data_IF_557191849155
#
_entry.id   IF_557191849155
#
_cell.length_a   1.000
_cell.length_b   1.000
_cell.length_c   1.000
_cell.angle_alpha   90.00
_cell.angle_beta   90.00
_cell.angle_gamma   90.00
#
_symmetry.space_group_name_H-M   'P 1'
#
loop_
_entity.id
_entity.type
_entity.pdbx_description
1 polymer ?
#
# COMPACT_ATOMS: atom_id res chain seq x y z
N UNK A 1 -7.64 -57.54 -50.97
CA UNK A 1 -7.02 -57.98 -49.50
C UNK A 1 -5.62 -57.41 -50.08
N UNK A 2 -5.45 -56.02 -49.59
CA UNK A 2 -4.41 -55.04 -50.11
C UNK A 2 -4.02 -54.31 -49.12
N UNK A 3 -2.86 -54.56 -48.42
CA UNK A 3 -1.99 -54.21 -47.06
C UNK A 3 -1.41 -52.94 -47.78
N UNK A 4 -2.09 -51.36 -47.52
CA UNK A 4 -1.40 -50.20 -47.43
C UNK A 4 0.03 -50.13 -46.36
N UNK A 5 1.22 -49.98 -46.42
CA UNK A 5 2.53 -49.78 -45.70
C UNK A 5 2.48 -48.31 -45.31
N UNK A 6 2.04 -47.91 -44.58
CA UNK A 6 2.25 -46.38 -44.22
C UNK A 6 3.46 -46.52 -43.83
N UNK A 7 4.47 -45.50 -44.44
CA UNK A 7 6.11 -45.84 -44.14
C UNK A 7 6.07 -44.47 -43.22
N UNK A 8 5.77 -44.26 -42.03
CA UNK A 8 6.14 -42.49 -41.74
C UNK A 8 7.95 -42.64 -41.41
N UNK A 9 7.75 -41.51 -42.13
CA UNK A 9 9.35 -40.24 -42.33
C UNK A 9 9.44 -39.90 -41.08
N UNK A 10 10.61 -39.81 -40.00
CA UNK A 10 10.89 -39.56 -39.03
C UNK A 10 10.81 -37.50 -39.52
N UNK A 11 10.23 -36.95 -38.97
CA UNK A 11 9.48 -35.37 -38.53
C UNK A 11 11.28 -34.73 -38.27
N UNK A 12 12.37 -34.29 -39.19
CA UNK A 12 13.38 -33.58 -38.72
C UNK A 12 12.97 -32.18 -38.10
N UNK A 13 13.43 -31.76 -37.08
CA UNK A 13 12.59 -30.20 -36.62
C UNK A 13 13.37 -29.24 -37.48
N UNK A 14 12.69 -28.61 -38.32
CA UNK A 14 12.86 -27.23 -38.99
C UNK A 14 12.80 -25.92 -38.03
N UNK A 15 14.11 -25.82 -37.54
CA UNK A 15 13.95 -24.86 -36.97
C UNK A 15 14.07 -23.35 -38.21
N UNK A 16 13.65 -22.57 -37.77
CA UNK A 16 13.29 -21.27 -38.82
C UNK A 16 14.10 -20.62 -37.96
N UNK A 17 15.22 -19.69 -38.64
CA UNK A 17 15.64 -18.77 -38.04
C UNK A 17 15.21 -17.28 -38.66
N UNK A 18 14.67 -16.54 -38.11
CA UNK A 18 14.36 -14.69 -38.64
C UNK A 18 15.44 -14.32 -38.43
N UNK A 19 16.29 -13.01 -39.06
CA UNK A 19 16.95 -12.19 -39.34
C UNK A 19 16.37 -11.07 -39.13
N UNK A 20 15.89 -9.82 -38.10
CA UNK A 20 15.68 -8.66 -37.85
C UNK A 20 16.40 -7.70 -38.62
N UNK A 21 16.90 -7.03 -39.15
CA UNK A 21 17.28 -5.86 -39.50
C UNK A 21 16.52 -4.78 -39.54
N UNK A 22 16.96 -3.82 -38.58
CA UNK A 22 16.38 -3.05 -38.37
C UNK A 22 17.33 -1.34 -38.40
N UNK A 23 16.91 -0.91 -39.54
CA UNK A 23 17.45 0.41 -40.42
C UNK A 23 16.95 1.68 -39.74
N UNK A 24 17.83 2.13 -38.55
CA UNK A 24 17.02 3.75 -38.05
C UNK A 24 17.40 4.77 -38.89
N UNK A 25 16.81 5.19 -40.12
CA UNK A 25 17.30 6.20 -41.26
C UNK A 25 17.07 7.26 -39.67
N UNK A 26 18.60 8.39 -39.70
CA UNK A 26 18.92 9.20 -38.86
C UNK A 26 17.75 10.60 -39.34
N UNK A 27 16.83 11.36 -38.61
CA UNK A 27 16.45 12.41 -38.58
C UNK A 27 17.86 13.21 -38.70
N UNK A 28 17.65 13.85 -39.97
CA UNK A 28 18.91 14.88 -40.06
C UNK A 28 17.81 16.35 -39.74
N UNK A 29 18.00 16.96 -38.76
CA UNK A 29 17.26 18.07 -38.60
C UNK A 29 18.30 19.29 -38.54
N UNK A 30 18.56 19.63 -39.88
CA UNK A 30 19.34 21.29 -39.47
C UNK A 30 19.01 22.24 -39.07
N UNK A 31 19.79 22.47 -38.10
CA UNK A 31 19.58 24.32 -37.36
C UNK A 31 19.94 25.31 -38.11
N UNK A 32 19.28 26.24 -38.84
CA UNK A 32 19.50 27.11 -39.44
C UNK A 32 19.94 28.55 -38.52
N UNK A 33 21.14 28.68 -38.38
CA UNK A 33 21.74 29.80 -37.52
C UNK A 33 21.50 31.09 -37.86
N UNK A 34 20.52 31.92 -37.70
CA UNK A 34 20.09 33.53 -38.02
C UNK A 34 21.21 34.02 -37.79
N UNK A 35 21.82 34.67 -38.28
CA UNK A 35 22.91 35.86 -37.85
C UNK A 35 22.34 37.07 -38.59
N UNK A 36 21.87 38.08 -37.33
CA UNK A 36 21.41 39.73 -37.92
C UNK A 36 22.58 40.23 -37.26
N UNK A 37 23.15 40.90 -38.09
CA UNK A 37 23.86 42.49 -37.98
C UNK A 37 22.94 43.73 -37.93
N UNK A 38 23.69 44.45 -37.17
CA UNK A 38 23.24 46.03 -36.77
C UNK A 38 23.77 47.26 -37.43
N UNK A 39 22.38 47.49 -38.10
CA UNK A 39 23.36 49.13 -39.10
C UNK A 39 23.58 50.51 -38.08
N UNK A 40 24.81 51.39 -38.01
CA UNK A 40 24.76 51.95 -37.37
C UNK A 40 23.64 53.27 -37.54
N UNK A 41 23.57 54.23 -36.55
CA UNK A 41 23.90 55.65 -36.76
C UNK A 41 24.62 56.23 -35.61
N UNK A 42 25.31 56.91 -35.69
CA UNK A 42 26.35 57.62 -34.51
C UNK A 42 25.56 59.23 -33.97
N UNK A 43 26.09 59.23 -32.71
CA UNK A 43 26.43 60.15 -32.27
C UNK A 43 27.16 59.95 -30.92
N UNK A 44 28.52 60.93 -31.18
CA UNK A 44 29.01 61.77 -29.89
C UNK A 44 29.91 60.70 -28.86
N UNK A 45 30.82 60.83 -28.67
CA UNK A 45 31.62 60.35 -27.30
C UNK A 45 31.74 61.70 -26.46
N UNK A 46 32.61 61.25 -25.03
CA UNK A 46 32.79 60.38 -24.13
C UNK A 46 32.73 60.27 -22.76
N UNK A 47 32.92 59.45 -22.23
CA UNK A 47 33.66 59.02 -20.93
C UNK A 47 34.23 57.56 -20.72
N UNK A 48 35.22 57.44 -21.08
CA UNK A 48 35.62 55.67 -20.14
C UNK A 48 36.02 55.87 -18.59
N UNK A 49 35.09 54.62 -18.01
CA UNK A 49 35.10 54.02 -16.97
C UNK A 49 35.34 52.79 -17.17
N UNK A 50 36.68 52.15 -17.16
CA UNK A 50 37.39 50.80 -17.05
C UNK A 50 36.60 50.69 -15.84
N UNK A 51 35.83 49.46 -15.03
CA UNK A 51 35.77 48.62 -14.22
C UNK A 51 34.90 47.94 -14.11
N UNK A 52 34.89 46.33 -14.62
CA UNK A 52 34.14 45.33 -13.46
C UNK A 52 33.71 44.27 -14.00
N UNK A 53 34.45 43.07 -13.97
CA UNK A 53 34.08 41.60 -14.22
C UNK A 53 32.47 41.33 -14.08
N UNK A 54 31.87 40.97 -14.75
CA UNK A 54 30.44 40.65 -14.52
C UNK A 54 30.34 39.38 -14.00
N UNK A 55 29.54 39.23 -12.49
CA UNK A 55 29.74 37.94 -12.22
C UNK A 55 28.51 36.83 -12.45
N UNK A 56 28.99 35.67 -12.08
CA UNK A 56 28.55 34.81 -12.81
C UNK A 56 26.99 34.83 -12.58
N UNK A 57 25.93 34.83 -13.33
CA UNK A 57 24.35 34.83 -13.40
C UNK A 57 23.90 33.05 -12.40
N UNK A 58 23.57 32.97 -11.45
CA UNK A 58 23.31 32.00 -10.66
C UNK A 58 21.95 31.22 -10.56
N UNK A 59 21.00 32.12 -11.78
CA UNK A 59 19.87 32.53 -11.73
C UNK A 59 19.13 30.89 -12.43
N UNK A 60 20.04 30.40 -13.44
CA UNK A 60 19.71 28.86 -14.31
C UNK A 60 19.46 28.04 -13.38
N UNK A 61 18.82 27.23 -12.49
CA UNK A 61 18.42 26.41 -12.18
C UNK A 61 17.34 26.17 -11.76
N UNK A 62 16.50 27.45 -11.61
CA UNK A 62 14.98 27.41 -10.68
C UNK A 62 13.84 26.78 -12.25
N UNK A 63 14.51 27.50 -13.12
CA UNK A 63 13.74 27.12 -14.59
C UNK A 63 13.62 25.73 -15.29
N UNK A 64 15.02 24.81 -14.72
CA UNK A 64 14.34 23.28 -15.42
C UNK A 64 13.54 22.47 -15.14
N UNK A 65 13.51 22.74 -13.42
CA UNK A 65 12.89 22.06 -12.43
C UNK A 65 11.05 22.02 -13.45
N UNK A 66 10.71 23.50 -13.52
CA UNK A 66 9.39 23.46 -13.70
C UNK A 66 9.17 23.22 -15.27
N UNK A 67 10.44 23.40 -15.90
CA UNK A 67 10.19 22.93 -17.52
C UNK A 67 9.81 21.27 -17.86
N UNK A 68 10.66 20.24 -16.79
CA UNK A 68 10.44 19.32 -16.70
C UNK A 68 9.21 18.62 -16.16
N UNK A 69 8.37 19.52 -15.19
CA UNK A 69 7.25 19.16 -14.65
C UNK A 69 6.04 19.64 -16.13
N UNK A 70 6.33 20.64 -16.79
CA UNK A 70 5.34 21.00 -17.89
C UNK A 70 5.51 19.66 -18.92
N UNK A 71 6.68 19.38 -19.36
CA UNK A 71 6.94 18.61 -20.01
C UNK A 71 6.41 16.82 -19.39
N UNK A 72 6.25 16.60 -18.23
CA UNK A 72 5.63 15.65 -17.72
C UNK A 72 4.25 15.46 -18.02
N UNK A 73 3.52 16.49 -17.41
CA UNK A 73 2.29 17.11 -17.76
C UNK A 73 1.87 17.23 -19.33
N UNK A 74 2.38 17.35 -20.36
CA UNK A 74 1.91 17.11 -21.72
C UNK A 74 2.32 15.65 -21.92
N UNK A 75 3.18 15.41 -21.62
CA UNK A 75 3.35 13.94 -21.70
C UNK A 75 2.29 12.76 -21.48
N UNK A 76 1.45 13.30 -20.73
CA UNK A 76 0.15 12.42 -20.05
C UNK A 76 -1.01 12.88 -20.33
N UNK A 77 -1.19 14.35 -20.88
CA UNK A 77 -2.39 14.66 -21.51
C UNK A 77 -2.36 14.02 -23.02
N UNK A 78 -0.98 13.93 -23.40
CA UNK A 78 -1.05 13.30 -24.67
C UNK A 78 -1.39 11.80 -24.50
N UNK A 79 -0.31 11.12 -23.31
CA UNK A 79 -1.20 9.67 -23.31
C UNK A 79 -2.44 9.37 -23.23
N UNK A 80 -3.44 10.67 -22.61
CA UNK A 80 -4.77 10.22 -22.50
C UNK A 80 -5.75 10.15 -23.61
N UNK A 81 -5.43 11.68 -24.80
CA UNK A 81 -5.71 11.99 -25.84
C UNK A 81 -5.45 10.58 -26.83
N UNK A 82 -4.38 10.28 -26.69
CA UNK A 82 -4.50 8.47 -27.62
C UNK A 82 -4.95 7.80 -27.64
N UNK A 83 -4.85 7.14 -25.79
CA UNK A 83 -5.60 5.87 -25.36
C UNK A 83 -7.44 6.49 -25.68
N UNK A 84 -7.63 7.58 -25.75
CA UNK A 84 -9.18 7.70 -25.52
C UNK A 84 -9.53 8.08 -27.32
N UNK A 85 -8.46 7.93 -28.51
CA UNK A 85 -8.72 7.81 -29.37
C UNK A 85 -8.99 6.85 -30.20
N UNK A 86 -7.81 5.64 -29.45
CA UNK A 86 -8.16 4.16 -29.75
C UNK A 86 -8.84 3.26 -29.08
N UNK A 87 -9.66 4.04 -27.88
CA UNK A 87 -10.69 3.42 -27.01
C UNK A 87 -12.10 3.97 -28.42
N UNK A 88 -12.27 5.10 -28.69
CA UNK A 88 -13.38 5.49 -29.36
C UNK A 88 -13.02 4.27 -30.88
N UNK A 89 -11.89 4.48 -31.46
CA UNK A 89 -11.90 3.31 -32.76
C UNK A 89 -12.16 1.97 -32.66
N UNK A 90 -12.31 1.73 -30.97
CA UNK A 90 -12.29 -0.46 -30.97
C UNK A 90 -14.36 0.11 -30.65
N UNK A 91 -14.57 1.02 -29.89
CA UNK A 91 -15.73 1.36 -30.05
C UNK A 91 -16.85 1.25 -31.04
N UNK A 92 -16.05 2.38 -32.41
CA UNK A 92 -17.23 2.56 -33.51
C UNK A 92 -16.48 0.98 -34.31
N UNK A 93 -15.73 0.22 -34.12
CA UNK A 93 -15.39 -0.58 -34.73
C UNK A 93 -15.97 -2.07 -34.37
N UNK A 94 -16.26 -2.29 -33.23
CA UNK A 94 -16.79 -3.12 -32.68
C UNK A 94 -18.10 -3.37 -32.47
N UNK A 95 -19.05 -2.33 -32.72
CA UNK A 95 -20.21 -2.33 -32.31
C UNK A 95 -21.46 -3.48 -33.24
N UNK A 96 -21.48 -4.41 -32.49
CA UNK A 96 -22.33 -5.26 -32.95
C UNK A 96 -23.87 -4.98 -33.76
N UNK A 97 -23.18 -5.57 -35.15
CA UNK A 97 -24.66 -5.22 -35.79
C UNK A 97 -25.62 -6.63 -35.98
N UNK A 98 -24.79 -7.55 -35.74
CA UNK A 98 -25.33 -9.28 -36.21
C UNK A 98 -26.91 -9.10 -34.98
N UNK A 99 -28.01 -9.55 -36.03
CA UNK A 99 -29.25 -9.34 -35.11
C UNK A 99 -29.65 -10.71 -34.74
N UNK A 100 -28.46 -11.92 -34.46
CA UNK A 100 -28.60 -12.82 -33.92
C UNK A 100 -27.48 -13.26 -32.60
N UNK A 101 -26.62 -11.95 -32.41
CA UNK A 101 -26.15 -11.66 -31.40
C UNK A 101 -27.19 -11.22 -29.84
N UNK A 102 -27.10 -11.99 -29.06
CA UNK A 102 -27.36 -11.57 -28.09
C UNK A 102 -27.41 -9.87 -27.54
N UNK A 103 -25.84 -9.49 -28.01
CA UNK A 103 -25.82 -8.09 -27.55
C UNK A 103 -26.10 -7.09 -29.10
N UNK A 104 -26.93 -7.56 -29.80
CA UNK A 104 -27.09 -6.28 -30.75
C UNK A 104 -27.06 -5.12 -29.96
N UNK A 105 -26.72 -4.41 -30.60
CA UNK A 105 -26.12 -2.43 -30.84
C UNK A 105 -25.39 -2.78 -29.71
N UNK A 106 -25.06 -3.88 -28.92
CA UNK A 106 -23.90 -3.18 -27.76
C UNK A 106 -22.47 -3.57 -28.58
N UNK A 107 -21.67 -4.02 -28.01
CA UNK A 107 -19.77 -3.81 -28.12
C UNK A 107 -19.50 -5.45 -28.22
N UNK A 108 -19.33 -6.00 -29.06
CA UNK A 108 -18.49 -7.31 -29.39
C UNK A 108 -17.06 -7.63 -30.30
N UNK A 109 -16.55 -7.87 -29.27
CA UNK A 109 -15.26 -9.04 -30.07
C UNK A 109 -15.86 -10.20 -31.10
N UNK A 110 -15.78 -10.45 -32.64
CA UNK A 110 -16.02 -11.42 -32.82
C UNK A 110 -14.69 -12.15 -33.66
N UNK A 111 -14.56 -13.18 -33.17
CA UNK A 111 -13.19 -14.41 -33.23
C UNK A 111 -13.49 -14.57 -34.85
N UNK A 112 -12.24 -14.07 -35.40
CA UNK A 112 -12.07 -14.83 -37.13
C UNK A 112 -12.40 -16.30 -37.55
N UNK A 113 -11.92 -16.90 -36.63
CA UNK A 113 -11.83 -18.28 -36.76
C UNK A 113 -13.26 -19.15 -36.83
N UNK A 114 -14.08 -19.02 -35.33
CA UNK A 114 -15.19 -19.62 -35.64
C UNK A 114 -16.26 -18.49 -35.64
N UNK A 115 -16.26 -17.47 -35.83
CA UNK A 115 -17.25 -16.55 -35.75
C UNK A 115 -18.16 -16.00 -34.30
N UNK A 116 -17.78 -16.49 -33.50
CA UNK A 116 -18.21 -16.13 -32.08
C UNK A 116 -18.13 -14.80 -31.89
N UNK A 117 -19.36 -14.23 -30.93
CA UNK A 117 -19.54 -13.00 -30.28
C UNK A 117 -18.55 -13.10 -29.38
N UNK A 118 -18.09 -12.19 -28.44
CA UNK A 118 -17.93 -11.81 -27.22
C UNK A 118 -18.26 -10.75 -26.57
N UNK A 119 -18.82 -10.26 -25.45
CA UNK A 119 -19.26 -9.26 -25.02
C UNK A 119 -17.86 -8.39 -24.55
N UNK A 120 -17.47 -7.61 -24.81
CA UNK A 120 -16.80 -6.49 -24.66
C UNK A 120 -17.67 -5.09 -23.81
N UNK A 121 -16.69 -4.98 -22.21
CA UNK A 121 -17.19 -4.38 -21.48
C UNK A 121 -15.97 -2.90 -21.59
N UNK A 122 -16.52 -1.89 -21.32
CA UNK A 122 -16.10 -0.53 -21.14
C UNK A 122 -14.94 -0.84 -20.44
N UNK A 123 -14.36 -1.54 -19.60
CA UNK A 123 -13.06 -1.98 -19.39
C UNK A 123 -11.86 -3.21 -20.11
N UNK A 124 -12.60 -3.53 -21.37
CA UNK A 124 -12.04 -4.23 -22.05
C UNK A 124 -11.59 -3.40 -23.24
N UNK A 125 -12.33 -2.64 -23.20
CA UNK A 125 -12.14 -1.47 -24.69
C UNK A 125 -11.08 -0.40 -24.29
N UNK A 126 -10.76 -0.38 -22.64
CA UNK A 126 -9.87 0.71 -22.15
C UNK A 126 -8.72 -0.38 -21.80
N UNK A 127 -8.58 -1.87 -21.91
CA UNK A 127 -7.52 -2.54 -21.73
C UNK A 127 -6.70 -2.33 -23.38
N UNK A 128 -7.81 -2.92 -23.95
CA UNK A 128 -7.45 -3.07 -25.25
C UNK A 128 -6.64 -2.04 -25.74
N UNK A 129 -6.99 -0.51 -25.68
CA UNK A 129 -6.82 0.68 -26.12
C UNK A 129 -5.33 1.01 -25.37
N UNK A 130 -4.83 0.78 -24.40
CA UNK A 130 -3.66 0.75 -23.99
C UNK A 130 -2.66 -0.43 -24.44
N UNK A 131 -3.22 -1.14 -24.48
CA UNK A 131 -2.29 -2.55 -24.98
C UNK A 131 -2.04 -2.04 -26.72
N UNK A 132 -2.58 -1.42 -27.51
CA UNK A 132 -2.49 -1.23 -28.58
C UNK A 132 -1.64 0.33 -28.45
N UNK A 133 -1.55 1.16 -27.83
CA UNK A 133 -0.57 2.28 -27.05
C UNK A 133 0.59 1.56 -27.11
N UNK A 134 1.14 0.37 -26.29
CA UNK A 134 1.87 -0.40 -25.84
C UNK A 134 2.91 -0.77 -26.82
N UNK A 135 2.24 -1.38 -27.81
CA UNK A 135 2.36 -1.86 -29.55
C UNK A 135 2.16 -3.23 -28.97
N UNK A 136 1.74 -3.95 -28.22
CA UNK A 136 1.24 -5.21 -27.30
C UNK A 136 -0.18 -5.69 -28.74
N UNK A 137 -0.95 -5.09 -29.35
CA UNK A 137 -1.97 -5.29 -30.06
C UNK A 137 -2.35 -4.58 -30.81
N UNK A 138 -3.36 -4.80 -32.12
CA UNK A 138 -3.88 -3.61 -32.87
C UNK A 138 -5.50 -4.12 -32.64
N UNK A 139 -5.63 -2.66 -33.82
CA UNK A 139 -7.33 -2.29 -33.74
C UNK A 139 -8.02 -3.55 -34.02
N UNK A 140 -7.76 -4.47 -34.63
CA UNK A 140 -7.90 -6.12 -35.12
C UNK A 140 -7.66 -7.32 -34.30
N UNK A 141 -6.55 -6.67 -33.56
CA UNK A 141 -6.28 -8.35 -32.41
C UNK A 141 -5.75 -7.87 -31.62
N UNK A 142 -6.66 -8.13 -30.62
CA UNK A 142 -6.99 -8.15 -29.29
C UNK A 142 -5.53 -8.61 -28.51
N UNK A 143 -5.19 -8.21 -27.18
CA UNK A 143 -4.54 -8.69 -26.69
C UNK A 143 -4.71 -10.37 -26.18
N UNK A 144 -3.74 -11.13 -26.46
CA UNK A 144 -3.96 -12.68 -25.79
C UNK A 144 -4.56 -12.35 -24.63
N UNK A 145 -4.39 -12.14 -23.93
CA UNK A 145 -4.70 -12.18 -22.22
C UNK A 145 -6.31 -11.85 -21.88
N UNK A 146 -7.20 -11.16 -22.78
CA UNK A 146 -8.47 -10.40 -23.08
C UNK A 146 -8.96 -11.43 -23.89
N UNK A 147 -8.35 -12.08 -24.37
CA UNK A 147 -9.54 -13.04 -25.24
C UNK A 147 -9.35 -14.42 -24.68
N UNK A 148 -8.50 -14.48 -23.39
CA UNK A 148 -8.72 -16.06 -22.41
C UNK A 148 -9.86 -15.60 -21.93
N UNK A 149 -10.31 -14.36 -21.40
CA UNK A 149 -11.33 -13.93 -20.62
C UNK A 149 -12.41 -13.85 -21.04
N UNK A 150 -12.31 -13.20 -22.59
CA UNK A 150 -13.98 -13.87 -23.42
C UNK A 150 -13.88 -15.39 -23.57
N UNK A 151 -12.93 -16.06 -23.88
CA UNK A 151 -13.20 -17.50 -23.99
C UNK A 151 -13.91 -18.38 -23.01
N UNK A 152 -13.52 -17.65 -21.49
CA UNK A 152 -13.55 -18.10 -20.51
C UNK A 152 -15.17 -17.72 -20.01
N UNK A 153 -15.87 -16.39 -20.12
CA UNK A 153 -16.78 -15.95 -20.26
C UNK A 153 -17.63 -16.31 -21.16
N UNK A 154 -17.34 -17.18 -22.35
CA UNK A 154 -18.21 -17.52 -22.69
C UNK A 154 -18.63 -16.69 -24.33
N UNK A 155 -18.99 -17.36 -25.36
CA UNK A 155 -19.54 -16.66 -26.21
C UNK A 155 -21.12 -16.29 -26.28
N UNK A 156 -21.52 -15.16 -26.90
CA UNK A 156 -22.53 -14.49 -26.40
C UNK A 156 -24.15 -14.70 -27.60
N UNK A 157 -23.66 -15.80 -28.78
CA UNK A 157 -24.31 -15.90 -29.60
C UNK A 157 -25.96 -16.46 -29.27
N UNK A 158 -26.60 -16.40 -29.97
CA UNK A 158 -28.17 -17.25 -29.50
C UNK A 158 -28.14 -18.46 -29.02
N UNK A 159 -27.54 -19.22 -30.38
CA UNK A 159 -27.12 -20.81 -30.17
C UNK A 159 -25.90 -21.14 -28.95
N UNK A 160 -25.26 -20.38 -28.31
CA UNK A 160 -24.69 -20.88 -27.18
C UNK A 160 -24.74 -20.33 -25.67
N UNK A 161 -26.69 -19.92 -26.09
CA UNK A 161 -26.92 -20.02 -24.65
C UNK A 161 -26.61 -20.58 -23.48
N UNK A 162 -25.50 -20.41 -22.75
CA UNK A 162 -25.53 -21.47 -21.37
C UNK A 162 -26.61 -21.28 -20.58
N UNK A 163 -26.88 -22.38 -20.14
CA UNK A 163 -27.96 -22.40 -19.05
C UNK A 163 -27.94 -21.40 -17.96
N UNK A 164 -28.64 -20.82 -17.63
CA UNK A 164 -29.06 -19.09 -17.45
C UNK A 164 -28.55 -19.28 -15.83
N UNK A 165 -27.24 -18.68 -15.85
CA UNK A 165 -26.54 -18.56 -14.73
C UNK A 165 -27.81 -17.94 -13.88
N UNK A 166 -27.50 -18.93 -13.05
CA UNK A 166 -28.47 -18.66 -11.74
C UNK A 166 -28.63 -17.29 -11.15
N UNK A 167 -29.42 -16.16 -10.84
CA UNK A 167 -29.79 -14.93 -10.87
C UNK A 167 -28.45 -14.82 -10.10
N UNK A 168 -28.09 -13.33 -9.92
CA UNK A 168 -27.20 -12.88 -9.36
C UNK A 168 -27.86 -12.39 -7.42
N UNK A 169 -29.65 -13.09 -7.56
CA UNK A 169 -29.17 -13.63 -6.33
C UNK A 169 -29.24 -14.68 -5.35
N UNK A 170 -28.99 -16.03 -6.22
CA UNK A 170 -28.94 -17.37 -6.25
C UNK A 170 -27.58 -16.81 -5.84
N UNK A 171 -26.23 -16.33 -6.84
CA UNK A 171 -24.97 -16.16 -6.47
C UNK A 171 -24.39 -15.74 -5.35
N UNK A 172 -25.54 -14.40 -4.80
CA UNK A 172 -25.38 -14.07 -3.28
C UNK A 172 -25.83 -14.75 -2.21
N UNK A 173 -26.62 -15.67 -2.55
CA UNK A 173 -27.27 -16.33 -1.18
C UNK A 173 -26.09 -18.08 -1.41
N UNK A 174 -25.94 -18.35 -2.52
CA UNK A 174 -24.30 -19.09 -2.11
C UNK A 174 -23.32 -18.73 -1.27
N UNK A 175 -23.07 -17.32 -1.60
CA UNK A 175 -21.97 -16.82 -1.15
C UNK A 175 -22.26 -16.01 0.52
N UNK A 176 -23.43 -16.11 1.06
CA UNK A 176 -23.83 -15.52 2.00
C UNK A 176 -24.13 -16.73 3.01
N UNK A 177 -24.30 -18.07 2.32
CA UNK A 177 -24.16 -19.28 2.68
C UNK A 177 -22.95 -20.16 3.29
N UNK A 178 -22.08 -19.82 2.14
CA UNK A 178 -20.62 -20.64 2.30
C UNK A 178 -19.59 -18.96 3.74
N UNK A 179 -19.94 -18.12 3.66
CA UNK A 179 -19.67 -16.97 4.42
C UNK A 179 -20.09 -18.16 6.03
N UNK A 180 -21.57 -17.60 6.11
CA UNK A 180 -21.99 -18.31 7.42
C UNK A 180 -21.36 -19.46 7.68
N UNK A 181 -20.91 -20.97 7.11
CA UNK A 181 -20.03 -21.30 7.66
C UNK A 181 -19.20 -20.96 8.21
N UNK A 182 -18.47 -19.94 7.04
CA UNK A 182 -17.03 -20.14 7.32
C UNK A 182 -16.60 -19.75 8.49
N UNK A 183 -17.74 -18.44 9.02
CA UNK A 183 -17.85 -18.13 10.36
C UNK A 183 -18.44 -19.13 11.67
N UNK A 184 -19.14 -20.37 11.19
CA UNK A 184 -18.89 -21.60 11.88
C UNK A 184 -18.12 -22.03 12.41
N UNK A 185 -17.19 -22.88 11.08
CA UNK A 185 -15.77 -23.32 11.36
C UNK A 185 -14.75 -22.39 12.29
N UNK A 186 -14.93 -21.00 12.20
CA UNK A 186 -14.11 -20.13 12.74
C UNK A 186 -14.16 -20.29 14.72
N UNK A 187 -14.99 -20.54 14.68
CA UNK A 187 -15.79 -20.76 16.12
C UNK A 187 -15.59 -21.47 16.70
N UNK A 188 -15.92 -23.07 15.80
CA UNK A 188 -15.34 -24.34 16.10
C UNK A 188 -14.36 -24.81 16.42
N UNK A 189 -13.15 -23.88 15.55
CA UNK A 189 -11.50 -23.87 15.48
C UNK A 189 -11.34 -23.58 16.88
N UNK A 190 -11.60 -22.20 17.37
CA UNK A 190 -11.44 -21.38 18.40
C UNK A 190 -11.83 -22.36 19.67
N UNK A 191 -12.96 -22.80 19.13
CA UNK A 191 -13.20 -23.64 20.23
C UNK A 191 -12.49 -24.92 20.36
N UNK A 192 -12.01 -25.38 19.88
CA UNK A 192 -10.81 -26.62 19.98
C UNK A 192 -9.11 -26.02 20.49
N UNK A 193 -8.69 -24.81 20.07
CA UNK A 193 -8.12 -24.08 20.45
C UNK A 193 -8.37 -23.91 21.83
N UNK A 194 -9.16 -23.49 22.71
CA UNK A 194 -9.35 -23.23 23.61
C UNK A 194 -9.40 -24.44 24.71
N UNK A 195 -9.96 -25.92 24.08
CA UNK A 195 -9.66 -27.05 24.62
C UNK A 195 -8.82 -27.88 24.69
N UNK A 196 -8.10 -27.57 23.70
CA UNK A 196 -6.66 -27.83 24.00
C UNK A 196 -5.61 -27.05 24.96
N UNK A 197 -5.40 -25.60 24.84
CA UNK A 197 -4.58 -25.32 25.63
C UNK A 197 -5.22 -25.33 27.23
N UNK A 198 -6.30 -25.94 27.39
CA UNK A 198 -6.69 -26.41 28.76
C UNK A 198 -6.18 -27.93 29.42
N UNK A 199 -6.18 -28.75 28.02
CA UNK A 199 -5.41 -29.91 27.94
C UNK A 199 -4.28 -29.77 28.93
N UNK A 200 -3.46 -28.80 27.99
CA UNK A 200 -2.08 -28.38 27.76
C UNK A 200 -2.00 -28.12 29.41
N UNK A 201 -2.48 -26.96 29.72
CA UNK A 201 -2.30 -26.28 31.14
C UNK A 201 -3.15 -27.23 32.13
N UNK A 202 -3.51 -28.31 32.05
CA UNK A 202 -4.00 -29.59 33.05
C UNK A 202 -2.50 -30.53 33.40
N UNK A 203 -2.10 -30.36 32.07
CA UNK A 203 -1.13 -31.63 31.72
C UNK A 203 0.40 -30.87 32.52
N UNK A 204 0.65 -29.49 32.07
CA UNK A 204 1.81 -28.43 33.13
C UNK A 204 1.43 -29.10 34.32
N UNK A 205 -0.03 -28.75 34.89
CA UNK A 205 0.02 -28.96 36.56
C UNK A 205 0.35 -30.02 36.83
N UNK A 206 0.08 -31.12 36.31
CA UNK A 206 0.19 -32.32 36.35
C UNK A 206 2.15 -32.72 36.93
N UNK A 207 2.81 -31.64 36.09
CA UNK A 207 4.15 -32.32 35.82
C UNK A 207 4.96 -31.26 36.92
N UNK A 208 4.24 -30.44 36.93
CA UNK A 208 4.73 -29.39 38.73
C UNK A 208 4.30 -29.96 39.89
N UNK A 209 2.95 -30.91 39.90
CA UNK A 209 3.39 -31.68 40.99
C UNK A 209 3.86 -32.90 41.31
N UNK A 210 4.54 -33.54 39.72
CA UNK A 210 5.59 -34.23 40.03
C UNK A 210 6.84 -34.04 40.38
N UNK A 211 7.23 -33.11 40.05
CA UNK A 211 8.37 -32.44 39.96
C UNK A 211 8.58 -32.00 41.70
N UNK A 212 7.26 -31.62 42.17
CA UNK A 212 7.46 -30.98 43.72
C UNK A 212 7.33 -32.83 44.64
N UNK A 213 7.05 -34.10 44.08
CA UNK A 213 6.90 -35.10 44.67
C UNK A 213 8.21 -35.48 44.54
N UNK A 214 9.33 -35.34 43.33
CA UNK A 214 10.20 -35.94 43.18
C UNK A 214 11.22 -34.86 43.76
N UNK A 215 11.36 -33.74 44.29
CA UNK A 215 11.97 -32.92 45.25
C UNK A 215 11.90 -33.23 46.80
N UNK A 216 10.79 -33.76 46.81
CA UNK A 216 10.16 -34.17 48.62
C UNK A 216 11.11 -35.51 48.48
N UNK A 217 11.18 -36.40 47.73
CA UNK A 217 11.42 -37.57 47.77
C UNK A 217 13.42 -37.63 47.82
N UNK A 218 14.05 -36.53 46.70
CA UNK A 218 15.20 -35.89 47.16
C UNK A 218 15.36 -35.33 48.00
N UNK A 219 15.31 -34.67 48.71
CA UNK A 219 15.27 -34.12 50.34
C UNK A 219 14.99 -34.83 51.12
N UNK A 220 13.88 -36.12 51.09
CA UNK A 220 13.97 -37.30 52.27
C UNK A 220 15.29 -38.16 52.05
N UNK A 221 15.97 -38.21 51.41
CA UNK A 221 17.34 -39.03 51.02
C UNK A 221 18.17 -38.39 51.17
N UNK A 222 18.60 -37.25 50.92
CA UNK A 222 19.49 -36.25 51.34
C UNK A 222 19.27 -36.07 53.39
N UNK A 223 18.28 -36.28 53.66
CA UNK A 223 18.08 -36.25 55.10
C UNK A 223 18.33 -37.16 56.25
N UNK A 224 18.28 -38.68 54.89
CA UNK A 224 18.60 -40.10 55.35
C UNK A 224 20.03 -40.33 55.36
N UNK A 225 20.84 -39.21 54.76
CA UNK A 225 22.15 -40.12 54.36
C UNK A 225 22.82 -38.69 55.15
N UNK A 226 22.19 -37.94 56.23
CA UNK A 226 23.48 -37.33 57.37
C UNK A 226 23.06 -38.13 58.81
N UNK A 227 24.27 -38.50 58.82
CA UNK A 227 24.71 -39.31 60.07
C UNK A 227 24.53 -38.24 61.73
N UNK A 228 24.17 -38.52 62.72
CA UNK A 228 23.68 -38.04 63.25
C UNK A 228 24.60 -37.60 64.07
N UNK A 229 25.86 -36.85 63.91
CA UNK A 229 26.71 -35.88 64.53
C UNK A 229 26.02 -35.14 65.82
N UNK A 230 25.81 -35.37 66.77
CA UNK A 230 26.43 -34.37 68.14
C UNK A 230 25.82 -32.80 68.11
N UNK A 231 24.51 -32.85 68.96
CA UNK A 231 24.31 -31.69 69.28
C UNK A 231 25.40 -30.84 70.50
N UNK A 232 26.23 -30.29 70.10
CA UNK A 232 27.45 -29.34 71.04
C UNK A 232 26.63 -28.12 71.15
N UNK A 233 26.34 -28.03 72.11
CA UNK A 233 25.93 -27.13 73.20
C UNK A 233 27.58 -26.17 73.21
N UNK A 234 27.32 -25.57 73.50
CA UNK A 234 28.11 -24.51 74.98
C UNK A 234 29.00 -23.18 74.24
N UNK A 235 28.17 -22.01 74.88
CA UNK A 235 29.16 -20.79 75.46
C UNK A 235 29.92 -19.75 74.49
N UNK A 236 29.66 -18.30 74.15
CA UNK A 236 30.30 -17.46 74.53
C UNK A 236 29.91 -16.42 74.01
N UNK A 237 29.26 -15.23 74.51
CA UNK A 237 29.76 -14.28 75.04
C UNK A 237 30.85 -13.34 74.36
N UNK A 238 29.58 -11.87 74.40
CA UNK A 238 30.81 -10.48 74.67
C UNK A 238 31.30 -9.83 73.49
N UNK A 239 30.94 -8.22 73.25
CA UNK A 239 31.50 -7.43 72.93
C UNK A 239 31.81 -7.19 71.48
N UNK A 240 31.73 -6.36 71.12
CA UNK A 240 32.18 -4.55 71.24
C UNK A 240 31.55 -3.91 70.26
N UNK A 241 31.59 -2.69 70.71
CA UNK A 241 31.27 -1.19 69.94
C UNK A 241 31.87 -0.93 68.79
N UNK A 242 30.80 -0.08 67.93
CA UNK A 242 31.42 1.33 66.95
C UNK A 242 31.87 0.78 65.65
N UNK A 243 31.27 1.23 64.57
CA UNK A 243 31.19 2.38 64.01
C UNK A 243 30.18 2.93 62.80
N UNK A 244 29.72 3.89 62.06
CA UNK A 244 27.89 3.81 61.61
C UNK A 244 28.93 4.09 60.65
N UNK A 245 28.16 3.59 59.12
CA UNK A 245 28.55 3.68 58.06
C UNK A 245 26.87 3.65 57.24
N UNK A 246 26.52 4.88 56.96
CA UNK A 246 24.84 5.54 56.61
C UNK A 246 25.28 5.34 55.35
N UNK A 247 24.63 4.49 55.22
CA UNK A 247 23.75 4.96 53.67
C UNK A 247 22.24 5.06 53.21
N UNK A 248 22.48 6.07 52.64
CA UNK A 248 20.99 7.12 52.39
C UNK A 248 19.97 5.76 51.90
N UNK A 249 18.80 5.81 52.02
CA UNK A 249 17.56 4.68 52.30
C UNK A 249 17.22 4.98 50.94
N UNK A 250 16.84 3.84 50.38
CA UNK A 250 15.09 4.11 49.81
C UNK A 250 14.90 2.52 50.35
N UNK A 251 14.02 2.71 51.28
CA UNK A 251 12.87 2.11 51.77
C UNK A 251 11.68 2.00 50.68
N UNK A 252 10.94 0.88 50.58
CA UNK A 252 10.44 -0.14 51.32
C UNK A 252 9.07 0.38 51.98
N UNK A 253 7.77 -0.11 50.99
CA UNK A 253 6.67 -0.85 51.90
C UNK A 253 5.94 -1.65 51.46
N UNK A 254 6.10 -2.61 52.05
CA UNK A 254 5.27 -3.78 51.63
C UNK A 254 5.38 -4.36 53.70
N UNK A 255 5.17 -3.91 54.45
CA UNK A 255 4.56 -4.12 55.32
C UNK A 255 2.70 -5.58 55.28
N UNK A 256 2.61 -6.63 55.91
CA UNK A 256 1.79 -7.49 56.00
C UNK A 256 0.57 -7.40 56.56
N UNK A 257 -0.29 -8.06 56.35
CA UNK A 257 -1.64 -8.45 57.09
C UNK A 257 -2.11 -9.82 56.95
N UNK A 258 -2.22 -10.39 57.80
CA UNK A 258 -2.87 -12.03 58.10
C UNK A 258 -4.61 -11.89 58.03
N UNK A 259 -4.69 -13.00 57.65
CA UNK A 259 -6.18 -13.65 58.02
C UNK A 259 -7.71 -12.85 57.48
N UNK A 260 -8.39 -13.28 56.48
CA UNK A 260 -9.57 -14.00 57.07
C UNK A 260 -10.26 -15.27 56.00
N UNK A 261 -10.76 -16.16 56.44
CA UNK A 261 -11.45 -17.35 56.18
C UNK A 261 -12.53 -16.37 56.00
N UNK A 262 -13.41 -16.97 55.09
CA UNK A 262 -15.04 -16.45 54.59
C UNK A 262 -15.16 -17.10 53.11
N UNK A 263 -17.22 -17.37 52.72
CA UNK A 263 -17.74 -18.28 52.83
C UNK A 263 -17.66 -18.50 51.03
N UNK A 264 -18.40 -19.03 50.36
CA UNK A 264 -18.81 -18.90 49.30
C UNK A 264 -20.49 -18.71 48.92
N UNK A 265 -20.76 -17.20 48.29
CA UNK A 265 -22.00 -16.73 47.91
C UNK A 265 -22.87 -17.21 46.68
N UNK A 266 -23.57 -18.35 46.55
CA UNK A 266 -24.57 -18.45 45.24
C UNK A 266 -25.41 -17.18 44.97
N UNK A 267 -25.29 -16.21 44.19
CA UNK A 267 -26.27 -15.11 43.86
C UNK A 267 -26.84 -15.83 42.25
N UNK A 268 -27.74 -16.08 42.45
CA UNK A 268 -28.99 -16.54 41.52
C UNK A 268 -29.12 -15.02 40.22
N UNK A 269 -28.99 -15.40 39.29
CA UNK A 269 -29.61 -13.70 38.55
C UNK A 269 -30.85 -14.40 37.96
N UNK A 270 -32.02 -13.89 38.01
CA UNK A 270 -33.00 -14.20 37.28
C UNK A 270 -33.50 -13.62 36.05
N UNK A 271 -34.14 -14.53 34.77
CA UNK A 271 -33.88 -14.02 33.85
C UNK A 271 -34.79 -13.22 32.88
N UNK A 272 -33.98 -12.24 32.31
CA UNK A 272 -34.49 -10.75 31.37
C UNK A 272 -35.98 -11.65 30.57
N UNK A 273 -37.18 -10.58 31.16
CA UNK A 273 -38.10 -11.43 30.12
C UNK A 273 -38.47 -10.08 29.01
N UNK A 274 -38.16 -10.36 27.87
CA UNK A 274 -38.59 -8.92 26.99
C UNK A 274 -40.01 -8.96 27.01
N UNK A 275 -40.49 -7.97 27.60
CA UNK A 275 -42.04 -7.55 26.99
C UNK A 275 -42.02 -7.18 26.01
N UNK A 276 -42.96 -7.03 25.41
CA UNK A 276 -43.82 -6.95 23.82
C UNK A 276 -44.39 -5.30 24.23
N UNK A 277 -43.70 -4.49 23.18
CA UNK A 277 -44.04 -3.01 23.11
C UNK A 277 -45.21 -3.25 21.86
N UNK A 278 -46.16 -2.99 22.34
CA UNK A 278 -47.20 -2.75 21.33
C UNK A 278 -47.21 -1.49 20.69
N UNK A 279 -47.76 -1.80 19.20
CA UNK A 279 -48.18 -0.78 17.80
C UNK A 279 -49.18 0.12 18.43
N UNK A 280 -48.46 1.18 18.05
CA UNK A 280 -49.67 2.26 18.26
C UNK A 280 -49.61 3.03 16.99
N UNK A 281 -51.10 3.18 16.76
CA UNK A 281 -50.87 4.06 14.75
C UNK A 281 -50.91 5.43 15.36
N UNK A 282 -50.24 5.96 14.67
CA UNK A 282 -50.23 7.26 15.04
C UNK A 282 -51.36 8.19 13.06
N UNK A 283 -52.77 8.68 13.40
CA UNK A 283 -52.98 9.12 12.58
C UNK A 283 -52.49 10.37 11.81
N UNK A 284 -52.14 10.84 10.84
CA UNK A 284 -52.17 11.86 10.00
C UNK A 284 -52.50 13.34 10.40
N UNK A 285 -51.77 14.27 10.84
CA UNK A 285 -51.91 15.98 11.67
C UNK A 285 -51.03 16.64 10.50
N UNK A 286 -51.89 17.33 9.82
CA UNK A 286 -51.03 18.83 8.49
C UNK A 286 -50.31 19.57 9.27
N UNK A 287 -49.18 19.33 8.44
CA UNK A 287 -47.54 20.52 8.80
C UNK A 287 -47.97 21.58 7.66
N UNK A 288 -48.33 22.52 8.30
CA UNK A 288 -47.84 24.11 7.79
C UNK A 288 -46.48 24.65 7.98
N UNK A 289 -46.19 25.02 6.80
CA UNK A 289 -44.71 26.07 6.68
C UNK A 289 -44.47 26.50 7.32
N UNK A 290 -44.00 26.41 8.48
CA UNK A 290 -43.06 27.61 9.11
C UNK A 290 -41.58 27.99 8.57
N UNK A 291 -41.84 29.67 8.10
CA UNK A 291 -40.49 30.18 7.63
C UNK A 291 -39.68 30.24 8.70
N UNK A 292 -38.74 29.00 8.42
CA UNK A 292 -36.71 29.54 9.34
C UNK A 292 -35.94 30.35 9.12
N UNK A 293 -35.45 31.33 9.65
CA UNK A 293 -34.82 31.97 9.32
C UNK A 293 -33.13 31.73 9.04
N UNK A 294 -32.62 32.01 7.63
CA UNK A 294 -31.05 31.01 7.15
C UNK A 294 -30.20 31.98 8.19
N UNK A 295 -29.54 30.80 9.44
CA UNK A 295 -28.39 31.28 9.93
C UNK A 295 -27.21 30.85 9.09
N UNK A 296 -26.23 31.80 8.76
CA UNK A 296 -25.01 31.57 7.97
C UNK A 296 -24.28 30.17 8.27
N UNK A 297 -24.51 29.47 7.60
CA UNK A 297 -23.51 27.86 6.99
C UNK A 297 -21.99 28.22 7.18
N UNK A 298 -21.45 27.92 8.45
CA UNK A 298 -20.13 28.15 8.49
C UNK A 298 -19.54 26.96 7.29
N UNK A 299 -19.10 27.06 6.40
CA UNK A 299 -18.58 26.15 5.38
C UNK A 299 -17.36 25.21 5.68
N UNK A 300 -17.36 24.24 6.04
CA UNK A 300 -16.49 23.28 6.54
C UNK A 300 -15.29 23.54 5.22
N UNK A 301 -14.04 24.23 5.45
CA UNK A 301 -13.04 24.80 4.49
C UNK A 301 -13.14 23.10 3.93
N UNK A 302 -13.23 22.50 2.29
CA UNK A 302 -12.95 21.46 1.86
C UNK A 302 -11.17 21.32 1.85
N UNK A 303 -11.31 19.83 2.55
CA UNK A 303 -9.72 19.57 2.92
C UNK A 303 -9.38 19.72 1.33
N UNK A 304 -7.79 20.16 1.50
CA UNK A 304 -6.71 20.22 0.29
C UNK A 304 -6.92 18.86 -0.61
N UNK A 305 -6.98 19.63 -2.07
CA UNK A 305 -6.91 18.55 -2.98
C UNK A 305 -5.66 17.88 -2.87
N UNK A 306 -5.73 16.38 -2.70
CA UNK A 306 -5.03 15.65 -2.64
C UNK A 306 -5.40 15.25 -4.24
N UNK A 307 -3.74 15.23 -4.91
CA UNK A 307 -3.82 15.42 -6.46
C UNK A 307 -3.55 13.67 -6.60
N UNK A 308 -5.06 13.59 -7.23
CA UNK A 308 -5.30 12.36 -7.46
C UNK A 308 -4.64 11.89 -8.69
N UNK A 309 -3.72 12.25 -9.28
CA UNK A 309 -3.35 12.46 -10.51
C UNK A 309 -1.79 11.20 -10.43
N UNK A 310 -1.37 11.00 -9.38
CA UNK A 310 -0.47 10.42 -8.87
C UNK A 310 -0.60 8.41 -8.99
N UNK A 311 -0.44 7.79 -10.33
CA UNK A 311 -0.60 6.50 -10.70
C UNK A 311 -0.55 5.93 -9.11
N UNK A 312 -1.33 4.96 -8.90
CA UNK A 312 -1.26 4.64 -7.15
C UNK A 312 -0.32 3.69 -7.11
N UNK A 313 0.52 2.79 -8.58
CA UNK A 313 1.54 2.29 -8.08
C UNK A 313 2.50 3.10 -8.10
N UNK A 314 2.95 3.84 -9.18
CA UNK A 314 4.03 5.51 -8.52
C UNK A 314 3.90 5.49 -7.04
N UNK A 315 3.19 5.61 -6.26
CA UNK A 315 2.77 6.15 -4.89
C UNK A 315 3.15 4.71 -4.09
N UNK A 316 2.80 3.40 -4.40
CA UNK A 316 3.93 2.34 -4.13
C UNK A 316 4.65 2.01 -4.16
N UNK A 317 5.83 2.44 -5.30
CA UNK A 317 6.75 2.31 -5.57
C UNK A 317 7.72 3.26 -4.62
N UNK A 318 6.88 5.11 -4.48
CA UNK A 318 8.02 5.76 -3.61
C UNK A 318 7.71 5.56 -2.18
N UNK A 319 6.45 4.22 -1.31
CA UNK A 319 6.99 4.00 -0.62
C UNK A 319 7.66 3.48 0.36
N UNK A 320 7.81 2.01 -1.16
CA UNK A 320 9.08 1.08 -0.92
C UNK A 320 10.39 1.52 -0.70
N UNK A 321 10.75 2.57 -1.63
CA UNK A 321 11.76 3.23 -1.91
C UNK A 321 12.10 4.22 -0.34
N UNK A 322 11.36 5.13 0.01
CA UNK A 322 10.81 5.54 1.45
C UNK A 322 11.59 4.49 2.52
N UNK A 323 10.75 3.41 2.71
CA UNK A 323 10.83 2.34 3.24
C UNK A 323 12.06 1.53 4.11
N UNK A 324 12.78 1.19 2.20
CA UNK A 324 14.09 0.60 2.27
C UNK A 324 15.28 1.61 2.73
N UNK A 325 15.09 2.84 2.17
CA UNK A 325 16.33 3.72 2.67
C UNK A 325 16.45 3.93 4.34
N UNK A 326 15.27 3.75 4.81
CA UNK A 326 15.05 4.12 6.40
C UNK A 326 14.83 2.89 7.49
N UNK A 327 15.29 1.90 6.34
CA UNK A 327 15.60 0.24 7.55
C UNK A 327 17.13 0.06 6.99
N UNK A 328 17.87 0.47 8.93
CA UNK A 328 18.82 -0.23 8.99
C UNK A 328 19.30 -1.46 8.04
N UNK A 329 18.53 -2.55 8.56
CA UNK A 329 19.04 -4.05 8.40
C UNK A 329 18.95 -4.28 7.54
N UNK A 330 20.01 -4.80 6.65
CA UNK A 330 20.50 -5.01 4.90
C UNK A 330 19.44 -6.63 4.37
N UNK A 331 19.53 -7.41 5.64
CA UNK A 331 18.57 -8.26 5.52
C UNK A 331 16.63 -8.11 5.24
N UNK A 332 16.75 -7.12 6.02
CA UNK A 332 15.05 -6.50 6.26
C UNK A 332 15.48 -5.83 4.44
N UNK A 333 16.19 -5.14 4.40
CA UNK A 333 15.94 -4.51 2.80
C UNK A 333 15.64 -5.11 1.97
N UNK A 334 16.10 -6.30 1.86
CA UNK A 334 15.96 -7.61 0.67
C UNK A 334 14.47 -7.76 0.38
N UNK A 335 14.43 -8.57 2.05
CA UNK A 335 12.87 -8.61 2.16
C UNK A 335 11.80 -7.68 1.90
N UNK A 336 12.26 -6.13 1.77
CA UNK A 336 11.77 -5.18 1.20
C UNK A 336 11.24 -4.98 -0.14
N UNK A 337 12.72 -5.25 -0.67
CA UNK A 337 13.15 -4.90 -2.26
C UNK A 337 12.34 -6.32 -2.83
N UNK A 338 12.04 -7.21 -2.44
CA UNK A 338 11.26 -8.95 -2.99
C UNK A 338 9.84 -8.10 -2.73
N UNK A 339 9.55 -7.73 -1.86
CA UNK A 339 8.20 -7.48 -1.47
C UNK A 339 7.68 -6.30 -2.59
N UNK A 340 8.80 -5.31 -2.64
CA UNK A 340 7.76 -4.58 -4.34
C UNK A 340 8.36 -5.21 -5.12
N UNK A 341 9.05 -5.94 -5.77
CA UNK A 341 9.03 -6.90 -6.54
C UNK A 341 7.37 -7.41 -7.30
N UNK A 342 7.05 -8.20 -5.84
CA UNK A 342 6.00 -8.79 -5.66
C UNK A 342 4.76 -8.24 -5.86
N UNK A 343 4.23 -6.67 -5.19
CA UNK A 343 3.44 -6.10 -5.57
C UNK A 343 3.55 -5.33 -6.65
N UNK A 344 4.68 -4.51 -7.33
CA UNK A 344 4.52 -4.36 -8.60
C UNK A 344 3.82 -5.49 -10.13
N UNK A 345 4.59 -5.83 -9.50
CA UNK A 345 4.19 -7.30 -10.89
C UNK A 345 3.14 -7.98 -10.48
N UNK A 346 1.93 -8.01 -9.73
CA UNK A 346 0.80 -8.06 -9.69
C UNK A 346 0.05 -6.75 -9.27
N UNK A 347 0.24 -5.73 -9.84
CA UNK A 347 -0.39 -4.32 -10.12
C UNK A 347 -1.29 -4.19 -9.14
N UNK A 348 -1.21 -4.61 -7.61
CA UNK A 348 -1.58 -4.43 -6.46
C UNK A 348 -1.45 -2.61 -5.38
N UNK A 349 -2.44 -2.09 -5.74
CA UNK A 349 -2.72 -0.67 -5.36
C UNK A 349 -2.10 -0.50 -3.97
N UNK A 350 -2.62 0.49 -3.50
CA UNK A 350 -2.19 1.53 -1.63
C UNK A 350 -3.42 1.10 -0.97
N UNK A 351 -4.49 0.74 -1.52
CA UNK A 351 -5.90 0.12 -1.02
C UNK A 351 -5.65 -1.64 -0.91
N UNK A 352 -5.15 -2.45 -1.72
CA UNK A 352 -4.92 -3.48 -1.80
C UNK A 352 -3.96 -3.54 -0.54
N UNK A 353 -2.52 -2.79 -0.68
CA UNK A 353 -1.94 -3.20 0.71
C UNK A 353 -2.11 -2.87 2.27
N UNK A 354 -3.25 -1.85 2.42
CA UNK A 354 -4.17 -1.53 3.47
C UNK A 354 -4.91 -3.11 4.24
N UNK A 355 -5.67 -3.37 3.17
CA UNK A 355 -6.45 -4.86 2.98
C UNK A 355 -5.63 -5.77 3.56
N UNK A 356 -4.57 -5.57 3.39
CA UNK A 356 -3.36 -6.97 3.44
C UNK A 356 -3.36 -6.93 4.69
N UNK A 357 -3.16 -5.85 5.56
CA UNK A 357 -2.73 -5.76 7.07
C UNK A 357 -3.87 -6.56 7.84
N UNK A 358 -4.76 -6.76 7.16
CA UNK A 358 -6.32 -7.43 8.30
C UNK A 358 -6.06 -8.85 7.97
N UNK A 359 -5.81 -10.07 8.15
CA UNK A 359 -5.19 -11.65 8.35
C UNK A 359 -6.24 -12.14 7.78
N UNK A 360 -7.37 -11.80 8.05
CA UNK A 360 -8.85 -12.37 7.48
C UNK A 360 -9.04 -12.65 5.98
N UNK A 361 -8.66 -11.27 5.35
CA UNK A 361 -8.47 -11.59 3.95
C UNK A 361 -7.94 -12.44 2.52
N UNK A 362 -8.33 -12.26 1.59
CA UNK A 362 -8.07 -13.09 1.30
C UNK A 362 -6.48 -12.69 0.21
N UNK A 363 -6.44 -11.22 0.30
CA UNK A 363 -5.25 -10.90 -0.17
C UNK A 363 -4.06 -10.46 0.61
N UNK A 364 -4.32 -10.76 2.17
CA UNK A 364 -3.29 -10.91 2.87
C UNK A 364 -2.53 -12.62 2.75
N UNK A 365 -4.03 -13.48 2.67
CA UNK A 365 -2.88 -14.92 2.53
C UNK A 365 -2.50 -15.20 0.77
N UNK A 366 -3.08 -14.46 -0.04
CA UNK A 366 -2.26 -14.30 -1.18
C UNK A 366 -0.85 -13.65 -1.27
N UNK A 367 -0.57 -12.87 -0.53
CA UNK A 367 0.55 -11.80 -0.52
C UNK A 367 1.46 -12.89 0.25
N UNK A 368 1.02 -13.78 1.73
CA UNK A 368 1.72 -14.84 2.39
C UNK A 368 2.22 -16.17 1.36
N UNK A 369 1.38 -16.54 0.28
CA UNK A 369 1.86 -17.17 -0.66
C UNK A 369 2.69 -16.98 -1.84
N UNK A 370 2.92 -15.58 -1.99
CA UNK A 370 3.82 -14.84 -2.63
C UNK A 370 5.19 -14.53 -2.15
N UNK A 371 4.96 -14.57 -1.05
CA UNK A 371 6.50 -14.87 0.01
C UNK A 371 6.54 -13.38 0.56
N UNK A 372 5.57 -12.47 0.89
CA UNK A 372 5.72 -11.75 2.03
C UNK A 372 5.30 -12.43 2.83
N UNK A 373 5.93 -11.80 3.95
CA UNK A 373 6.29 -12.37 5.43
C UNK A 373 4.90 -12.11 6.35
N UNK A 374 3.98 -12.49 7.00
CA UNK A 374 2.96 -12.48 7.99
C UNK A 374 3.22 -10.51 8.35
N UNK A 375 4.04 -10.50 8.94
CA UNK A 375 4.55 -9.25 9.95
C UNK A 375 5.25 -8.41 9.07
N UNK A 376 5.32 -8.11 7.85
CA UNK A 376 5.24 -7.16 7.02
C UNK A 376 4.10 -6.53 6.49
N UNK A 377 3.42 -7.72 6.07
CA UNK A 377 2.17 -7.50 5.42
C UNK A 377 1.01 -6.82 6.81
N UNK A 378 1.25 -7.16 7.88
CA UNK A 378 0.57 -6.23 8.95
C UNK A 378 0.51 -5.60 9.40
N UNK A 379 1.80 -4.41 9.16
CA UNK A 379 2.91 -3.73 9.14
C UNK A 379 2.31 -2.44 8.14
N UNK A 380 1.88 -2.84 6.94
CA UNK A 380 1.64 -1.63 5.55
C UNK A 380 1.05 -0.69 5.96
N UNK A 381 -0.21 -1.04 7.03
CA UNK A 381 -1.35 0.07 7.10
C UNK A 381 -0.24 1.09 7.94
N UNK A 382 0.14 0.85 9.20
CA UNK A 382 1.04 1.42 10.06
C UNK A 382 2.14 2.08 9.40
N UNK A 383 2.88 1.44 8.54
CA UNK A 383 3.61 2.45 7.51
C UNK A 383 3.27 3.37 6.48
N UNK A 384 2.23 2.99 5.83
CA UNK A 384 1.80 3.75 5.38
C UNK A 384 1.20 5.19 6.12
N UNK A 385 0.84 5.09 6.96
CA UNK A 385 0.33 6.24 8.18
C UNK A 385 1.62 6.79 7.87
N UNK A 386 2.61 6.46 8.30
CA UNK A 386 3.48 7.05 9.04
C UNK A 386 4.33 7.75 7.45
N UNK A 387 4.48 7.18 6.46
CA UNK A 387 4.74 7.44 4.82
C UNK A 387 4.06 8.74 4.82
N UNK A 388 2.34 8.97 4.96
CA UNK A 388 1.72 9.75 4.17
C UNK A 388 2.27 10.95 5.17
N UNK A 389 2.26 10.97 6.62
CA UNK A 389 2.72 11.84 7.54
C UNK A 389 4.33 12.59 7.23
N UNK A 390 4.87 11.31 6.69
CA UNK A 390 6.37 12.31 6.21
C UNK A 390 6.05 13.17 4.54
N UNK A 391 5.75 12.80 3.77
CA UNK A 391 5.34 12.95 2.52
C UNK A 391 4.34 14.73 2.78
N UNK A 392 3.72 14.49 4.06
CA UNK A 392 2.83 16.00 4.39
C UNK A 392 3.86 16.67 4.65
N UNK A 393 4.55 16.29 5.62
CA UNK A 393 5.31 17.51 6.33
C UNK A 393 6.76 17.93 5.37
N UNK A 394 6.73 16.95 4.28
CA UNK A 394 8.00 17.13 3.23
C UNK A 394 7.22 18.42 2.49
N UNK A 395 6.02 18.17 2.10
CA UNK A 395 5.24 18.61 0.92
C UNK A 395 4.76 20.27 1.65
N UNK A 396 4.42 20.23 2.79
CA UNK A 396 4.43 21.69 3.95
C UNK A 396 6.13 22.40 4.00
N UNK A 397 7.20 21.54 4.27
CA UNK A 397 8.41 22.36 4.53
C UNK A 397 8.21 22.65 3.16
N UNK A 398 8.80 21.76 1.71
CA UNK A 398 9.16 22.32 0.66
C UNK A 398 8.04 23.65 -0.06
N UNK A 399 6.63 23.60 0.43
CA UNK A 399 5.87 24.97 0.14
C UNK A 399 6.01 25.75 1.20
N UNK A 400 6.29 25.81 2.53
CA UNK A 400 6.81 26.88 3.28
C UNK A 400 8.37 27.52 2.76
N UNK A 401 8.88 26.78 2.55
CA UNK A 401 10.47 26.79 1.97
C UNK A 401 10.37 27.75 0.49
N UNK A 402 9.38 27.15 -0.13
CA UNK A 402 8.46 27.67 -1.47
C UNK A 402 8.37 29.33 -0.88
N UNK A 403 7.69 29.48 0.00
CA UNK A 403 6.72 30.49 0.63
C UNK A 403 7.48 31.40 0.90
N UNK A 404 8.67 31.03 1.52
CA UNK A 404 9.78 32.03 2.63
C UNK A 404 10.52 32.58 1.46
N UNK A 405 10.76 31.84 0.51
CA UNK A 405 11.43 31.77 -0.75
C UNK A 405 11.08 33.95 -1.65
N UNK A 406 9.80 33.03 -1.64
CA UNK A 406 8.75 33.85 -2.13
C UNK A 406 8.69 35.46 -1.61
N UNK A 407 8.06 35.12 -0.05
CA UNK A 407 7.88 36.33 0.66
C UNK A 407 9.42 36.99 1.06
N UNK A 408 10.28 37.04 0.67
CA UNK A 408 11.57 37.64 0.88
C UNK A 408 11.85 38.21 -0.13
N UNK A 409 11.51 37.83 -1.67
CA UNK A 409 11.79 38.15 -2.71
C UNK A 409 10.97 39.57 -2.77
N UNK A 410 9.72 39.62 -2.03
CA UNK A 410 9.06 40.80 -2.00
C UNK A 410 9.15 42.17 -0.76
N UNK A 411 9.97 41.86 0.06
CA UNK A 411 10.16 42.96 0.59
C UNK A 411 11.84 43.23 0.78
N UNK A 412 12.11 44.02 -0.14
CA UNK A 412 13.87 44.65 -0.16
C UNK A 412 13.82 45.81 0.91
N UNK A 413 14.03 45.43 1.94
CA UNK A 413 14.27 46.62 3.02
C UNK A 413 15.52 46.78 2.79
N UNK A 414 16.01 47.88 2.41
CA UNK A 414 17.24 48.73 2.20
C UNK A 414 17.40 49.07 3.96
N UNK A 415 18.56 47.94 4.82
CA UNK A 415 19.17 48.07 5.64
C UNK A 415 20.70 48.42 5.30
N UNK A 416 20.91 49.66 4.82
CA UNK A 416 21.99 50.48 5.25
C UNK A 416 22.68 50.19 6.33
N UNK A 417 24.25 49.87 6.66
CA UNK A 417 25.05 49.87 7.25
C UNK A 417 26.25 49.07 7.49
N UNK A 418 27.35 49.18 6.69
CA UNK A 418 28.06 50.43 7.33
C UNK A 418 28.89 50.26 7.79
N UNK A 419 30.23 50.00 7.98
CA UNK A 419 31.12 49.03 9.11
C UNK A 419 32.64 48.40 8.59
N UNK A 420 32.85 49.28 7.84
CA UNK A 420 34.67 48.76 7.59
C UNK A 420 35.25 48.31 8.51
N UNK A 421 35.69 47.29 8.80
CA UNK A 421 37.04 46.72 9.66
C UNK A 421 37.80 46.16 8.56
N UNK A 422 39.05 46.69 8.48
CA UNK A 422 40.21 46.83 7.61
C UNK A 422 41.05 45.38 8.12
N UNK A 423 41.67 44.79 8.36
CA UNK A 423 43.11 43.94 8.77
C UNK A 423 44.19 44.21 8.07
N UNK A 424 44.79 44.55 9.29
CA UNK A 424 46.34 45.35 9.25
C UNK A 424 47.15 44.48 8.37
N UNK A 425 47.87 44.75 7.19
CA UNK A 425 49.12 44.61 6.54
C UNK A 425 50.52 44.37 6.96
N UNK A 426 50.98 43.22 7.54
CA UNK A 426 52.11 43.41 7.66
C UNK A 426 52.92 43.23 6.34
N UNK A 427 54.08 43.91 6.08
CA UNK A 427 55.25 43.59 4.85
C UNK A 427 56.17 43.14 5.64
N UNK A 428 56.96 41.95 5.08
CA UNK A 428 58.40 42.17 5.68
C UNK A 428 59.46 43.13 5.40
N UNK A 429 60.54 43.47 6.22
CA UNK A 429 61.99 43.48 5.53
C UNK A 429 62.57 42.49 6.73
#
# INVERSE_FOLDING_TARGET
MSEDIVTERPHSPVRVIFSVRITCEGIKGKKRIKTATPKAQDHALPVRITSSPSAPDSSSKTTRRTQNLLSQQDARMERIQVAGAYEKQITDRWQCHDENCNNWRGFCWVDPTDHLHYNMTAIHQQSWANAIRAGDATLTSPPVKLVRVWQQDGAVNKLARRPKQLSAAQQSKSMMESFQETQKQIMEMTQIQMQMEMQEQMQRNNERRSQRQEQREMAEQVSMARPPYGQSSLYGRGFDAGTPFQFPGSDHHRTPVDQFRGPPSDINHPPTTFANTEYRPQSAQDHRPRQASVAPISQSAPSSPINTDEDDIEIVIKFFDWKIRNTQSEIRQDKLMRAKETIVQNDWTLDDMKTMSDPDTRLYSLALAKGITDGMARQFKSDLRLFKSEVKGKGHIDAARTASALLDMRNPRVTGTGGGFLPPRDDPI
#
